data_IF_270103239998
#
_entry.id   IF_270103239998
#
_cell.length_a   1.000
_cell.length_b   1.000
_cell.length_c   1.000
_cell.angle_alpha   90.00
_cell.angle_beta   90.00
_cell.angle_gamma   90.00
#
_symmetry.space_group_name_H-M   'P 1'
#
loop_
_entity.id
_entity.type
_entity.pdbx_description
1 polymer ?
#
# COMPACT_ATOMS: atom_id res chain seq x y z
N UNK A 1 4.36 -17.69 -12.11
CA UNK A 1 4.29 -16.18 -11.35
C UNK A 1 3.25 -15.78 -11.75
N UNK A 2 2.57 -15.08 -10.43
CA UNK A 2 1.52 -14.34 -10.61
C UNK A 2 0.77 -12.69 -10.99
N UNK A 3 0.23 -12.03 -11.15
CA UNK A 3 -0.42 -10.94 -11.19
C UNK A 3 -1.04 -9.95 -9.99
N UNK A 4 -0.18 -8.83 -9.78
CA UNK A 4 -0.59 -7.90 -8.84
C UNK A 4 -0.86 -6.67 -9.45
N UNK A 5 -1.44 -5.99 -7.99
CA UNK A 5 -1.89 -4.28 -8.33
C UNK A 5 -0.64 -3.55 -8.35
N UNK A 6 -0.48 -2.37 -8.63
CA UNK A 6 0.30 -1.47 -8.49
C UNK A 6 0.73 -1.19 -7.53
N UNK A 7 -0.24 -0.70 -6.49
CA UNK A 7 -0.47 -0.71 -5.01
C UNK A 7 -1.70 -0.53 -4.46
N UNK A 8 -1.55 -1.23 -3.78
CA UNK A 8 -3.33 -1.91 -2.85
C UNK A 8 -3.33 -1.76 -1.09
N UNK A 9 -4.54 -1.91 -0.87
CA UNK A 9 -4.74 -1.50 0.34
C UNK A 9 -4.04 -2.61 1.33
N UNK A 10 -3.91 -2.21 2.31
CA UNK A 10 -3.49 -3.36 3.90
C UNK A 10 -5.13 -3.87 3.93
N UNK A 11 -6.18 -2.82 4.12
CA UNK A 11 -7.59 -3.48 4.81
C UNK A 11 -8.12 -4.00 3.15
N UNK A 12 -8.13 -5.18 4.07
CA UNK A 12 -8.69 -6.53 2.66
C UNK A 12 -10.68 -6.34 2.50
N UNK A 13 -11.55 -6.31 3.82
CA UNK A 13 -12.76 -6.61 4.37
C UNK A 13 -13.38 -4.87 3.47
N UNK A 14 -12.71 -3.92 2.73
CA UNK A 14 -13.50 -2.87 1.89
C UNK A 14 -13.45 -3.35 0.27
N UNK A 15 -14.54 -3.12 0.12
CA UNK A 15 -15.28 -3.51 -1.36
C UNK A 15 -14.10 -2.59 -2.52
N UNK A 16 -13.85 -3.43 -3.97
CA UNK A 16 -12.95 -2.47 -4.28
C UNK A 16 -13.07 -1.26 -4.62
N UNK A 17 -14.94 -1.04 -5.04
CA UNK A 17 -16.06 0.20 -5.37
C UNK A 17 -15.63 1.03 -4.38
N UNK A 18 -15.80 0.58 -2.96
CA UNK A 18 -15.74 1.57 -1.73
C UNK A 18 -13.93 2.00 -1.64
N UNK A 19 -13.35 1.09 -2.38
CA UNK A 19 -12.00 1.77 -2.00
C UNK A 19 -11.67 2.52 -3.09
N UNK A 20 -12.64 2.57 -4.32
CA UNK A 20 -11.91 3.60 -5.54
C UNK A 20 -12.78 4.55 -4.34
N UNK A 21 -14.11 4.59 -4.60
CA UNK A 21 -15.09 5.94 -4.37
C UNK A 21 -14.53 6.68 -2.77
N UNK A 22 -13.35 6.49 -2.16
CA UNK A 22 -13.06 6.93 -0.43
C UNK A 22 -11.60 7.36 -0.65
N UNK A 23 -11.15 7.38 -1.66
CA UNK A 23 -9.39 7.12 -1.69
C UNK A 23 -8.61 6.57 -1.44
N UNK A 24 -9.13 5.09 -0.69
CA UNK A 24 -8.33 4.16 -0.31
C UNK A 24 -6.88 3.86 -0.87
N UNK A 25 -5.53 3.72 -0.14
CA UNK A 25 -3.89 3.74 -0.57
C UNK A 25 -3.06 3.08 0.16
N UNK A 26 -2.17 2.50 -1.10
CA UNK A 26 -1.31 1.90 -0.19
C UNK A 26 -0.24 2.96 0.13
N UNK A 27 1.38 2.12 0.68
CA UNK A 27 2.03 2.78 1.39
C UNK A 27 3.36 3.72 0.43
N UNK A 28 3.13 3.34 -0.76
CA UNK A 28 3.97 3.31 -1.69
C UNK A 28 3.54 5.13 -2.32
N UNK A 29 5.02 6.00 -2.54
CA UNK A 29 5.11 7.13 -2.94
C UNK A 29 5.27 7.23 -4.21
N UNK A 30 4.94 6.18 -5.04
CA UNK A 30 5.14 5.58 -6.57
C UNK A 30 4.23 5.81 -7.14
N UNK A 31 3.15 5.26 -6.46
CA UNK A 31 1.96 5.34 -7.29
C UNK A 31 0.59 5.30 -6.09
N UNK A 32 -0.11 6.31 -6.56
CA UNK A 32 -1.20 7.15 -5.71
C UNK A 32 -2.70 6.43 -4.81
N UNK A 33 -3.68 6.80 -5.42
CA UNK A 33 -4.89 6.10 -4.28
C UNK A 33 -5.01 4.97 -5.13
N UNK A 34 -5.71 3.60 -4.86
CA UNK A 34 -6.67 3.32 -5.48
C UNK A 34 -7.06 3.76 -6.82
N UNK A 35 -7.63 4.60 -6.58
CA UNK A 35 -8.95 5.55 -6.97
C UNK A 35 -7.92 5.74 -8.62
N UNK A 36 -7.04 6.29 -8.45
CA UNK A 36 -6.09 7.12 -9.33
C UNK A 36 -5.43 6.42 -9.87
N UNK A 37 -5.49 5.07 -9.64
CA UNK A 37 -5.03 3.68 -10.78
C UNK A 37 -5.86 2.96 -11.65
N UNK A 38 -7.79 3.74 -11.58
CA UNK A 38 -8.64 3.25 -12.61
C UNK A 38 -8.29 3.02 -13.87
N UNK A 39 -8.67 2.92 -14.64
CA UNK A 39 -8.41 2.89 -16.00
C UNK A 39 -9.60 3.24 -16.43
N UNK A 40 -11.24 2.61 -15.87
CA UNK A 40 -12.45 2.80 -16.47
C UNK A 40 -13.41 2.16 -15.29
N UNK A 41 -14.46 3.06 -15.41
CA UNK A 41 -15.56 2.67 -14.39
C UNK A 41 -16.93 2.59 -15.08
N UNK A 42 -17.67 1.36 -14.54
CA UNK A 42 -18.90 1.62 -15.24
C UNK A 42 -19.99 1.76 -13.94
N UNK A 43 -20.65 2.93 -13.64
CA UNK A 43 -21.55 3.51 -12.71
C UNK A 43 -23.04 3.56 -12.73
N UNK A 44 -23.78 3.17 -12.35
CA UNK A 44 -25.50 3.46 -12.65
C UNK A 44 -25.94 4.95 -11.79
N UNK A 45 -26.22 5.57 -12.62
CA UNK A 45 -26.86 6.72 -12.02
C UNK A 45 -28.24 7.06 -12.03
N UNK A 46 -28.69 8.10 -10.93
CA UNK A 46 -29.87 7.83 -10.32
C UNK A 46 -31.27 7.22 -10.93
N UNK A 47 -31.41 7.72 -12.59
CA UNK A 47 -32.45 7.37 -13.48
C UNK A 47 -32.08 6.39 -13.90
N UNK A 48 -31.35 5.42 -13.32
CA UNK A 48 -31.21 3.98 -13.65
C UNK A 48 -30.59 3.52 -14.96
N UNK A 49 -29.70 4.58 -15.51
CA UNK A 49 -29.12 3.56 -16.63
C UNK A 49 -27.64 3.59 -16.07
N UNK A 50 -26.55 2.97 -16.81
CA UNK A 50 -25.31 2.54 -16.32
C UNK A 50 -24.61 3.52 -17.56
N UNK A 51 -23.49 3.72 -16.58
CA UNK A 51 -22.52 4.90 -18.20
C UNK A 51 -20.96 4.21 -18.07
N UNK A 52 -20.57 4.29 -18.65
CA UNK A 52 -18.95 3.60 -18.77
C UNK A 52 -18.01 5.16 -19.12
N UNK A 53 -17.56 5.75 -17.78
CA UNK A 53 -16.66 6.78 -17.71
C UNK A 53 -14.86 6.32 -18.26
N UNK A 54 -13.97 7.12 -18.10
CA UNK A 54 -12.70 6.99 -18.26
C UNK A 54 -12.05 8.34 -18.83
N UNK A 55 -10.60 8.10 -18.72
CA UNK A 55 -9.77 9.62 -18.92
C UNK A 55 -10.01 9.93 -20.15
N UNK A 56 -10.62 9.25 -20.81
CA UNK A 56 -10.54 9.64 -22.22
C UNK A 56 -12.47 10.01 -22.73
N UNK A 57 -13.23 9.14 -22.07
CA UNK A 57 -14.79 9.01 -21.95
C UNK A 57 -15.35 9.61 -20.49
N UNK A 58 -15.88 11.55 -20.83
CA UNK A 58 -16.31 11.54 -19.99
C UNK A 58 -15.24 12.31 -18.39
N UNK A 59 -14.05 12.82 -18.98
CA UNK A 59 -12.99 13.18 -18.23
C UNK A 59 -13.51 13.72 -16.66
N UNK A 60 -14.12 15.09 -16.73
CA UNK A 60 -14.61 15.09 -15.75
C UNK A 60 -15.53 14.07 -15.08
N UNK A 61 -16.47 13.73 -15.28
CA UNK A 61 -16.68 12.67 -14.23
C UNK A 61 -16.56 11.60 -13.42
N UNK A 62 -15.30 11.44 -14.68
CA UNK A 62 -14.53 10.20 -14.45
C UNK A 62 -13.86 10.67 -12.93
N UNK A 63 -13.25 11.65 -13.22
CA UNK A 63 -12.47 12.80 -11.96
C UNK A 63 -13.50 12.57 -11.03
N UNK A 64 -14.87 12.75 -11.03
CA UNK A 64 -15.84 13.32 -10.57
C UNK A 64 -15.70 11.93 -9.27
N UNK A 65 -16.26 11.18 -10.27
CA UNK A 65 -16.65 9.46 -9.32
C UNK A 65 -15.55 8.79 -8.33
N UNK A 66 -14.10 9.47 -8.60
CA UNK A 66 -12.28 8.65 -8.59
C UNK A 66 -12.85 8.64 -6.90
N UNK A 67 -13.26 9.87 -6.07
CA UNK A 67 -13.49 10.00 -4.91
C UNK A 67 -14.69 10.47 -4.22
N UNK A 68 -15.69 9.99 -4.70
CA UNK A 68 -16.98 10.41 -4.69
C UNK A 68 -17.93 10.01 -3.47
N UNK A 69 -17.48 9.52 -2.71
CA UNK A 69 -18.17 8.57 -1.75
C UNK A 69 -19.44 7.74 -1.49
N UNK A 70 -19.63 7.22 -2.97
CA UNK A 70 -21.07 7.18 -3.49
C UNK A 70 -22.04 8.07 -3.62
N UNK A 71 -21.42 9.41 -3.53
CA UNK A 71 -22.52 10.12 -3.94
C UNK A 71 -23.69 10.43 -5.03
N UNK A 72 -22.49 10.01 -6.22
CA UNK A 72 -22.62 10.44 -7.68
C UNK A 72 -23.01 9.16 -8.77
N UNK A 73 -23.27 8.07 -7.57
CA UNK A 73 -23.86 7.18 -8.83
C UNK A 73 -23.27 6.16 -7.90
N UNK A 74 -23.19 4.96 -8.25
CA UNK A 74 -23.26 3.21 -7.21
C UNK A 74 -22.02 2.79 -8.91
N UNK A 75 -21.05 2.62 -8.16
CA UNK A 75 -19.38 1.75 -8.96
C UNK A 75 -20.04 0.55 -9.34
N UNK A 76 -20.85 -0.22 -10.17
CA UNK A 76 -20.78 -1.52 -10.30
C UNK A 76 -19.31 -2.07 -10.94
N UNK A 77 -18.78 -1.60 -11.55
CA UNK A 77 -17.48 -2.22 -12.10
C UNK A 77 -16.32 -1.21 -12.25
N UNK A 78 -14.81 -1.79 -12.14
CA UNK A 78 -13.75 -1.25 -12.43
C UNK A 78 -12.59 -1.81 -13.15
N UNK A 79 -11.86 -1.17 -13.63
CA UNK A 79 -10.67 -1.83 -14.61
C UNK A 79 -9.26 -1.36 -14.25
N UNK A 80 -8.74 -2.13 -13.80
CA UNK A 80 -7.57 -1.76 -13.16
C UNK A 80 -6.07 -2.13 -13.63
N UNK A 81 -5.10 -1.30 -14.07
CA UNK A 81 -4.02 -1.46 -14.37
C UNK A 81 -2.86 -3.22 -13.53
N UNK A 82 -2.77 -4.04 -14.07
CA UNK A 82 -2.01 -5.13 -13.45
C UNK A 82 -0.30 -5.20 -13.42
N UNK A 83 0.34 -5.64 -12.62
CA UNK A 83 1.88 -6.00 -12.96
C UNK A 83 2.29 -7.57 -12.62
N UNK A 84 3.52 -7.31 -13.10
CA UNK A 84 3.73 -9.15 -12.54
C UNK A 84 4.35 -9.04 -11.27
N UNK A 85 3.83 -10.15 -10.37
CA UNK A 85 4.28 -10.34 -8.56
C UNK A 85 5.50 -9.97 -8.82
N UNK A 86 6.58 -9.96 -7.79
CA UNK A 86 7.73 -9.62 -6.94
C UNK A 86 7.54 -10.34 -5.78
N UNK A 87 8.46 -11.03 -5.38
CA UNK A 87 8.46 -11.31 -4.03
C UNK A 87 9.11 -9.84 -3.04
N UNK A 88 8.59 -10.05 -2.04
CA UNK A 88 9.00 -8.83 -0.82
C UNK A 88 9.05 -9.33 0.37
N UNK A 89 10.53 -9.28 0.67
CA UNK A 89 10.61 -8.70 1.93
C UNK A 89 10.12 -8.24 2.99
N UNK A 90 9.47 -8.72 4.12
CA UNK A 90 8.80 -7.19 5.46
C UNK A 90 10.13 -7.40 6.44
N UNK A 91 10.10 -6.19 6.91
CA UNK A 91 10.91 -6.19 8.45
C UNK A 91 10.11 -5.13 9.28
N UNK A 92 10.87 -5.24 10.23
CA UNK A 92 9.84 -4.31 11.55
C UNK A 92 10.88 -3.99 12.41
N UNK A 93 11.25 -2.64 12.41
CA UNK A 93 12.79 -1.85 13.49
C UNK A 93 11.72 -1.46 14.51
N UNK A 94 11.82 -1.75 15.55
CA UNK A 94 11.52 -0.85 17.11
C UNK A 94 12.40 0.07 17.29
N UNK A 95 12.24 1.64 17.21
CA UNK A 95 12.94 2.75 17.29
C UNK A 95 12.14 3.51 18.28
N UNK A 96 12.47 4.74 19.16
CA UNK A 96 12.31 5.88 19.65
C UNK A 96 11.17 7.18 18.66
N UNK A 97 10.56 7.60 18.72
CA UNK A 97 10.11 8.44 18.16
C UNK A 97 10.94 9.66 17.41
N UNK A 98 11.83 9.76 18.21
CA UNK A 98 13.36 10.93 18.35
C UNK A 98 13.79 10.45 16.45
N UNK A 99 14.35 9.10 17.02
CA UNK A 99 15.16 8.77 15.68
C UNK A 99 14.15 8.74 14.57
N UNK A 100 13.03 8.08 14.38
CA UNK A 100 12.11 8.15 13.28
C UNK A 100 11.82 9.58 13.00
N UNK A 101 12.11 10.66 13.92
CA UNK A 101 11.76 12.49 13.14
C UNK A 101 13.44 12.60 12.90
N UNK A 102 14.59 11.90 13.10
CA UNK A 102 15.63 12.49 12.68
C UNK A 102 16.17 11.49 11.36
N UNK A 103 15.31 10.37 11.14
CA UNK A 103 15.41 9.72 9.89
C UNK A 103 14.63 10.53 9.12
N UNK A 104 13.37 11.25 8.97
CA UNK A 104 12.45 11.96 8.55
C UNK A 104 12.92 13.47 8.22
N UNK A 105 13.95 14.07 8.79
CA UNK A 105 14.52 15.10 8.63
C UNK A 105 15.88 14.97 7.72
N UNK A 106 16.15 13.80 7.90
CA UNK A 106 17.25 13.08 7.12
C UNK A 106 17.33 12.83 5.49
N UNK A 107 16.12 12.28 5.44
CA UNK A 107 15.23 11.98 3.98
C UNK A 107 15.12 13.62 3.04
N UNK A 108 14.39 14.39 4.31
CA UNK A 108 13.88 15.82 3.75
C UNK A 108 15.07 16.66 3.07
N UNK A 109 16.48 16.53 3.72
CA UNK A 109 17.34 16.96 3.30
C UNK A 109 17.88 16.57 1.92
N UNK A 110 17.61 15.12 2.06
CA UNK A 110 18.58 14.32 0.69
C UNK A 110 17.60 14.78 -0.40
N UNK A 111 16.07 14.39 -0.19
CA UNK A 111 15.12 14.64 -1.21
C UNK A 111 15.34 16.47 -1.74
N UNK A 112 15.28 17.23 -0.63
CA UNK A 112 15.68 18.93 -1.07
C UNK A 112 16.95 19.33 -1.96
N UNK A 113 18.02 18.38 -1.75
CA UNK A 113 19.17 18.29 -2.54
C UNK A 113 19.03 17.86 -3.82
N UNK A 114 18.17 16.33 -3.99
CA UNK A 114 17.81 15.84 -5.37
C UNK A 114 17.50 16.40 -6.23
N UNK A 115 16.14 16.92 -5.67
CA UNK A 115 15.41 18.06 -6.22
C UNK A 115 16.05 18.85 -7.07
N UNK A 116 16.78 20.12 -5.95
CA UNK A 116 17.71 20.84 -6.24
C UNK A 116 18.51 20.21 -7.74
N UNK A 117 19.34 19.45 -8.04
CA UNK A 117 19.88 18.76 -8.72
C UNK A 117 19.47 18.34 -10.24
N UNK A 118 18.11 18.65 -10.06
CA UNK A 118 17.13 17.80 -11.61
C UNK A 118 17.63 16.76 -12.15
N UNK A 119 18.01 15.80 -10.74
CA UNK A 119 18.27 14.44 -11.15
C UNK A 119 17.57 13.88 -10.61
N UNK A 120 16.04 12.50 -11.14
CA UNK A 120 14.94 12.07 -11.23
C UNK A 120 15.27 10.98 -10.33
N UNK A 121 16.56 9.92 -10.29
CA UNK A 121 17.15 9.50 -9.99
C UNK A 121 17.27 9.31 -8.69
N UNK A 122 17.75 10.53 -8.65
CA UNK A 122 18.52 11.12 -7.02
C UNK A 122 17.34 11.51 -6.24
N UNK A 123 16.36 11.94 -6.74
CA UNK A 123 14.71 12.10 -5.83
C UNK A 123 14.51 10.09 -5.15
N UNK A 124 14.09 9.83 -6.64
CA UNK A 124 13.84 8.17 -5.73
C UNK A 124 14.86 7.74 -4.84
N UNK A 125 15.97 8.22 -4.85
CA UNK A 125 16.79 7.47 -4.24
C UNK A 125 16.72 7.98 -2.80
N UNK A 126 16.24 9.28 -2.90
CA UNK A 126 16.17 10.03 -1.72
C UNK A 126 15.25 9.87 -0.53
N UNK A 127 13.83 9.13 -1.26
CA UNK A 127 12.80 8.88 -0.84
C UNK A 127 12.69 7.39 -0.39
N UNK A 128 13.48 6.08 -0.79
CA UNK A 128 13.90 5.23 -0.62
C UNK A 128 13.67 4.78 1.05
N UNK A 129 14.37 5.00 2.10
CA UNK A 129 14.28 5.19 3.15
C UNK A 129 12.34 5.49 3.69
N UNK A 130 11.61 5.99 3.01
CA UNK A 130 10.29 5.89 3.19
C UNK A 130 9.50 5.47 2.49
N UNK A 131 9.83 4.87 1.55
CA UNK A 131 8.88 4.17 0.54
C UNK A 131 8.32 3.18 0.69
N UNK A 132 6.99 2.75 0.70
CA UNK A 132 6.22 1.73 1.55
C UNK A 132 6.26 1.86 2.64
N UNK A 133 6.68 2.38 3.31
CA UNK A 133 7.29 2.32 5.45
C UNK A 133 5.26 2.68 5.68
N UNK A 134 5.41 2.13 6.94
CA UNK A 134 4.48 2.02 8.21
C UNK A 134 5.25 2.36 9.53
N UNK A 135 4.32 3.35 9.79
CA UNK A 135 4.82 3.42 11.40
C UNK A 135 3.83 3.27 12.50
N UNK A 136 3.86 3.04 13.54
CA UNK A 136 3.16 2.47 14.25
C UNK A 136 3.57 2.94 16.04
N UNK A 137 3.27 4.10 16.22
CA UNK A 137 3.87 4.88 17.69
C UNK A 137 2.74 4.09 18.56
N UNK A 138 3.47 3.58 19.89
CA UNK A 138 2.87 3.42 20.99
C UNK A 138 3.40 4.44 21.91
N UNK A 139 2.93 5.61 22.38
CA UNK A 139 3.11 6.66 23.01
C UNK A 139 3.16 6.02 24.81
N UNK A 140 2.44 5.08 25.16
CA UNK A 140 3.24 4.71 26.59
C UNK A 140 4.03 4.03 26.95
N UNK A 141 4.76 3.29 25.89
CA UNK A 141 6.59 2.41 26.21
C UNK A 141 7.19 3.49 25.47
N UNK A 142 6.81 4.81 24.83
CA UNK A 142 7.74 5.16 23.75
C UNK A 142 8.68 4.84 22.70
N UNK A 143 7.96 3.50 22.19
CA UNK A 143 8.13 2.85 21.24
C UNK A 143 7.65 3.68 19.36
N UNK A 144 8.04 3.02 18.57
CA UNK A 144 7.54 3.13 17.56
C UNK A 144 8.25 1.59 16.48
N UNK A 145 7.20 1.22 16.50
CA UNK A 145 7.34 0.11 14.86
C UNK A 145 7.31 0.60 13.46
N UNK A 146 8.23 0.77 13.29
CA UNK A 146 8.46 1.29 11.32
C UNK A 146 8.56 -0.53 10.45
N UNK A 147 7.66 -0.45 10.01
CA UNK A 147 7.55 -1.84 9.09
C UNK A 147 8.24 -1.50 7.76
N UNK A 148 8.82 -1.88 7.18
CA UNK A 148 9.58 -1.53 5.70
C UNK A 148 9.11 -2.90 5.07
N UNK A 149 9.08 -2.69 3.68
CA UNK A 149 9.51 -3.67 2.38
C UNK A 149 10.53 -3.53 1.29
N UNK A 150 11.31 -4.63 1.00
CA UNK A 150 12.41 -4.74 0.06
C UNK A 150 11.72 -5.57 -0.82
N UNK A 151 11.72 -5.30 -2.61
CA UNK A 151 11.79 -6.43 -3.41
C UNK A 151 12.67 -7.20 -3.70
N UNK A 152 13.06 -8.37 -3.71
CA UNK A 152 13.93 -9.48 -4.12
C UNK A 152 13.91 -9.08 -5.44
N UNK A 153 15.36 -9.24 -5.79
CA UNK A 153 16.21 -9.49 -7.17
C UNK A 153 15.93 -10.14 -7.50
N UNK A 154 15.91 -11.42 -7.12
CA UNK A 154 16.27 -12.75 -7.54
C UNK A 154 15.05 -13.38 -7.06
N UNK A 155 14.22 -14.52 -8.45
CA UNK A 155 12.93 -14.91 -8.32
C UNK A 155 13.33 -16.69 -8.62
N UNK A 156 14.45 -16.83 -7.76
CA UNK A 156 14.64 -18.60 -8.53
C UNK A 156 13.34 -19.31 -7.20
N UNK A 157 13.06 -20.73 -7.99
CA UNK A 157 11.47 -20.97 -7.17
C UNK A 157 12.68 -21.50 -6.11
N UNK A 158 14.01 -21.76 -5.56
CA UNK A 158 14.28 -22.52 -4.82
C UNK A 158 14.07 -21.61 -3.82
N UNK A 159 13.78 -20.17 -3.45
CA UNK A 159 13.47 -19.71 -2.51
C UNK A 159 12.17 -19.60 -1.97
N UNK A 160 11.41 -19.88 -2.95
CA UNK A 160 10.44 -20.64 -2.28
C UNK A 160 10.01 -21.80 -1.56
N UNK A 161 10.82 -22.48 -1.94
CA UNK A 161 11.12 -23.63 -1.02
C UNK A 161 11.46 -23.82 -0.07
N UNK A 162 12.32 -22.47 0.63
CA UNK A 162 12.74 -21.84 2.00
C UNK A 162 11.37 -21.20 2.10
N UNK A 163 10.79 -20.61 1.81
CA UNK A 163 9.58 -19.59 2.65
C UNK A 163 8.50 -20.60 2.50
N UNK A 164 8.83 -21.97 2.37
CA UNK A 164 7.34 -22.82 2.86
C UNK A 164 7.75 -23.78 4.13
N UNK A 165 8.43 -23.09 5.26
CA UNK A 165 8.78 -23.19 6.14
C UNK A 165 8.72 -22.17 7.15
N UNK A 166 8.08 -20.86 7.07
CA UNK A 166 7.86 -19.68 7.35
C UNK A 166 6.96 -19.19 7.38
N UNK A 167 6.01 -19.51 6.68
CA UNK A 167 4.71 -19.17 6.97
C UNK A 167 3.45 -19.98 6.99
N UNK A 168 3.11 -20.62 8.05
CA UNK A 168 1.82 -21.30 8.32
C UNK A 168 0.92 -20.37 8.27
N UNK A 169 0.51 -19.99 7.12
CA UNK A 169 -1.21 -19.24 6.97
C UNK A 169 -2.26 -20.02 7.95
N UNK A 170 -2.37 -21.05 8.14
CA UNK A 170 -3.64 -22.18 9.14
C UNK A 170 -3.21 -21.57 10.39
N UNK A 171 -2.05 -21.52 11.23
CA UNK A 171 -1.54 -20.57 12.47
C UNK A 171 -2.00 -18.89 12.49
N UNK A 172 -1.62 -17.89 11.53
CA UNK A 172 -1.90 -17.21 11.42
C UNK A 172 -3.25 -16.78 11.81
N UNK A 173 -3.77 -17.14 11.26
CA UNK A 173 -5.81 -17.04 11.43
C UNK A 173 -6.54 -17.54 11.91
N UNK A 174 -5.79 -18.70 12.60
CA UNK A 174 -6.33 -18.83 14.70
C UNK A 174 -5.51 -18.68 15.63
N UNK A 175 -4.69 -17.79 15.50
CA UNK A 175 -4.41 -16.37 16.50
C UNK A 175 -4.85 -15.30 17.06
N UNK A 176 -5.45 -15.24 15.93
CA UNK A 176 -6.19 -14.08 15.39
C UNK A 176 -7.85 -14.23 16.28
N UNK A 177 -7.97 -15.37 15.84
CA UNK A 177 -9.27 -15.63 15.78
C UNK A 177 -9.74 -16.15 17.39
N UNK A 178 -8.59 -16.41 18.59
CA UNK A 178 -8.85 -16.77 20.04
C UNK A 178 -7.96 -15.86 20.95
N UNK A 179 -8.56 -14.91 21.57
CA UNK A 179 -8.17 -14.61 22.99
C UNK A 179 -8.06 -13.28 23.06
N UNK A 180 -8.94 -11.93 23.13
CA UNK A 180 -8.75 -11.04 23.24
C UNK A 180 -7.85 -10.44 24.85
N UNK A 181 -7.44 -11.10 24.83
CA UNK A 181 -5.82 -10.57 25.84
C UNK A 181 -4.73 -11.48 26.20
N UNK A 182 -3.75 -10.93 25.85
CA UNK A 182 -2.40 -11.11 26.51
C UNK A 182 -1.16 -10.35 25.34
N UNK A 183 -0.66 -9.64 25.75
CA UNK A 183 0.89 -9.00 25.61
C UNK A 183 1.87 -10.56 25.34
N UNK A 184 2.09 -10.71 24.25
CA UNK A 184 3.13 -11.94 23.97
C UNK A 184 4.47 -11.33 23.16
N UNK A 185 5.87 -11.64 23.63
CA UNK A 185 6.90 -11.33 23.01
C UNK A 185 7.05 -12.30 21.96
N UNK A 186 7.14 -12.08 20.88
CA UNK A 186 7.68 -12.83 19.58
C UNK A 186 9.11 -12.93 19.18
N UNK A 187 10.39 -13.59 19.34
CA UNK A 187 11.48 -13.88 19.14
C UNK A 187 11.72 -14.17 17.68
N UNK A 188 11.99 -13.22 17.16
CA UNK A 188 13.01 -13.99 16.08
C UNK A 188 14.27 -13.83 16.40
N UNK A 189 14.59 -15.33 16.02
CA UNK A 189 16.34 -15.63 15.80
C UNK A 189 15.47 -16.88 15.04
N UNK A 190 16.89 -17.01 13.95
CA UNK A 190 18.17 -16.68 13.38
C UNK A 190 17.94 -15.94 11.84
#
# INVERSE_FOLDING_TARGET
MGWTLPSFAWYIDQTVAGAVATGTHGSTMKYGTLSGQVLEMEVATANGTLITVSPTSNPHLFAALQVSVGRLGIITQVKLPIKAQKAVERSVDVMSMEEFAQELLQVENNYKKAVLSGDEGAVSQALEPVEAVQAFAFPVSGELWKTSYRLLTTTTLDGMSELSGVIDTEKYYQSITTDGTSSGVYSARR
#
